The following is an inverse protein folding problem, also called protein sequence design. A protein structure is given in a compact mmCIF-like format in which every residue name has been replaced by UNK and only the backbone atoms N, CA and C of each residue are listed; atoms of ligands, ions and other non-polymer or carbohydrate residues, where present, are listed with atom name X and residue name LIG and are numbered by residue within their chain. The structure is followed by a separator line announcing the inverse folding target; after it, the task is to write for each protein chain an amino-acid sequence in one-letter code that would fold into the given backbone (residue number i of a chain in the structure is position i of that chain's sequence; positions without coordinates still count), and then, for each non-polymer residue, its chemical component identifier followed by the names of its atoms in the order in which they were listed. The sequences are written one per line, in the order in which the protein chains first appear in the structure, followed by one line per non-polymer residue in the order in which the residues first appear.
data_IF_153878032434
#
_entry.id   IF_153878032434
#
_cell.length_a   1.000
_cell.length_b   1.000
_cell.length_c   1.000
_cell.angle_alpha   90.00
_cell.angle_beta   90.00
_cell.angle_gamma   90.00
#
_symmetry.space_group_name_H-M   'P 1'
#
loop_
_entity.id
_entity.type
_entity.pdbx_description
1 polymer ?
#
# COMPACT_ATOMS: atom_id res chain seq x y z
N UNK A 1 -82.36 60.97 19.42
CA UNK A 1 -81.40 60.78 20.28
C UNK A 1 -81.39 60.34 21.28
N UNK A 2 -80.03 59.45 21.84
CA UNK A 2 -79.14 58.94 20.78
C UNK A 2 -79.09 57.12 21.75
N UNK A 3 -78.73 56.64 21.13
CA UNK A 3 -77.02 55.92 21.29
C UNK A 3 -76.57 55.24 22.22
N UNK A 4 -76.14 53.76 22.35
CA UNK A 4 -75.34 53.01 23.44
C UNK A 4 -75.52 52.16 23.51
N UNK A 5 -75.04 50.61 22.87
CA UNK A 5 -74.83 50.13 22.70
C UNK A 5 -73.73 49.44 24.23
N UNK A 6 -74.40 48.81 24.97
CA UNK A 6 -73.74 48.77 26.26
C UNK A 6 -72.35 47.58 26.25
N UNK A 7 -71.11 47.91 25.80
CA UNK A 7 -70.34 47.28 25.48
C UNK A 7 -69.90 46.03 26.43
N UNK A 8 -69.77 45.32 26.80
CA UNK A 8 -69.30 44.53 28.24
C UNK A 8 -67.27 44.72 27.41
N UNK A 9 -67.19 44.51 28.87
CA UNK A 9 -65.32 44.88 28.65
C UNK A 9 -65.06 43.59 28.41
N UNK A 10 -65.84 42.13 28.94
CA UNK A 10 -65.54 40.39 28.33
C UNK A 10 -65.49 40.49 26.99
N UNK A 11 -66.39 41.02 26.43
CA UNK A 11 -66.37 41.20 24.59
C UNK A 11 -65.05 42.03 23.92
N UNK A 12 -65.10 43.21 25.18
CA UNK A 12 -63.26 43.99 24.21
C UNK A 12 -62.01 43.13 24.69
N UNK A 13 -62.04 42.57 26.10
CA UNK A 13 -60.99 41.07 26.42
C UNK A 13 -61.09 40.20 25.21
N UNK A 14 -62.46 39.37 24.92
CA UNK A 14 -62.38 38.69 23.59
C UNK A 14 -61.50 39.00 22.52
N UNK A 15 -61.95 40.20 22.10
CA UNK A 15 -61.24 40.97 20.91
C UNK A 15 -59.78 41.60 21.16
N UNK A 16 -58.91 41.32 22.32
CA UNK A 16 -57.41 41.45 22.37
C UNK A 16 -57.34 42.76 23.66
N UNK A 17 -58.46 42.95 24.70
CA UNK A 17 -58.31 44.19 25.47
C UNK A 17 -57.18 43.63 26.16
N UNK A 18 -55.79 44.17 26.49
CA UNK A 18 -55.11 44.19 27.37
C UNK A 18 -54.67 45.17 27.76
N UNK A 19 -54.33 45.06 29.46
CA UNK A 19 -54.06 46.29 30.31
C UNK A 19 -52.27 46.45 30.06
N UNK A 20 -51.31 47.07 30.23
CA UNK A 20 -50.10 47.50 30.13
C UNK A 20 -49.52 48.52 31.57
N UNK A 21 -48.65 48.42 32.04
CA UNK A 21 -48.02 48.91 32.74
C UNK A 21 -47.17 49.86 32.04
N UNK A 22 -47.47 51.35 32.07
CA UNK A 22 -46.81 52.44 30.98
C UNK A 22 -46.04 52.88 32.11
N UNK A 23 -44.42 53.33 31.92
CA UNK A 23 -43.79 54.03 33.14
C UNK A 23 -43.30 55.49 32.12
N UNK A 24 -44.94 56.63 32.84
CA UNK A 24 -44.68 57.85 32.07
C UNK A 24 -43.72 58.62 32.87
N UNK A 25 -43.11 58.36 33.63
CA UNK A 25 -41.43 59.34 34.32
C UNK A 25 -40.78 58.55 34.88
N UNK A 26 -39.68 58.27 34.96
CA UNK A 26 -38.60 57.56 35.61
C UNK A 26 -38.09 58.32 36.67
N UNK A 27 -38.50 59.69 36.73
CA UNK A 27 -37.65 60.34 38.01
C UNK A 27 -37.77 60.20 39.03
N UNK A 28 -39.68 60.55 38.41
CA UNK A 28 -40.64 60.62 39.46
C UNK A 28 -41.06 58.81 40.46
N UNK A 29 -40.96 58.00 38.76
CA UNK A 29 -41.62 56.70 39.63
C UNK A 29 -43.21 56.68 38.84
N UNK A 30 -43.54 57.96 38.25
CA UNK A 30 -45.39 57.42 38.05
C UNK A 30 -45.56 56.83 36.59
N UNK A 31 -46.62 55.87 36.77
CA UNK A 31 -46.88 55.08 35.13
C UNK A 31 -48.10 55.15 35.51
N UNK A 32 -48.42 54.41 34.37
CA UNK A 32 -50.06 55.05 33.50
C UNK A 32 -50.11 53.25 33.50
N UNK A 33 -52.01 53.25 33.55
CA UNK A 33 -52.28 51.52 33.03
C UNK A 33 -52.83 52.24 31.75
N UNK A 34 -52.35 51.48 30.73
CA UNK A 34 -52.48 51.75 29.30
C UNK A 34 -53.42 50.75 29.02
N UNK A 35 -54.61 51.09 28.27
CA UNK A 35 -55.44 49.47 27.78
C UNK A 35 -55.53 49.62 25.88
N UNK A 36 -54.52 48.23 25.66
CA UNK A 36 -54.89 48.46 24.36
C UNK A 36 -55.08 47.26 23.70
N UNK A 37 -55.76 47.08 22.20
CA UNK A 37 -55.69 45.46 21.79
C UNK A 37 -54.54 44.52 21.06
N UNK A 38 -53.98 43.98 22.26
CA UNK A 38 -53.36 42.59 21.81
C UNK A 38 -53.69 41.18 21.53
N UNK A 39 -54.31 41.04 20.65
CA UNK A 39 -54.59 39.51 20.34
C UNK A 39 -53.34 38.14 20.64
N UNK A 40 -52.22 38.94 20.59
CA UNK A 40 -51.02 37.75 20.76
C UNK A 40 -50.91 37.59 21.76
N UNK A 41 -51.37 38.55 22.75
CA UNK A 41 -50.82 38.45 24.28
C UNK A 41 -51.71 37.42 25.00
N UNK A 42 -51.64 36.33 25.88
CA UNK A 42 -52.43 35.75 26.48
C UNK A 42 -53.20 36.25 27.55
N UNK A 43 -54.65 35.52 26.92
CA UNK A 43 -55.64 36.38 28.50
C UNK A 43 -55.64 35.25 29.58
N UNK A 44 -54.43 35.57 30.76
CA UNK A 44 -54.53 34.91 31.88
C UNK A 44 -55.57 35.06 32.47
N UNK A 45 -56.81 34.89 33.20
CA UNK A 45 -57.28 35.39 33.92
C UNK A 45 -57.08 34.68 35.52
N UNK A 46 -57.45 35.34 36.15
CA UNK A 46 -57.75 34.56 37.74
C UNK A 46 -58.90 34.37 38.80
N UNK A 47 -60.15 33.77 38.18
CA UNK A 47 -61.05 33.20 38.85
C UNK A 47 -61.22 32.76 40.59
N UNK A 48 -59.96 32.68 40.83
CA UNK A 48 -59.44 31.58 42.39
C UNK A 48 -59.14 33.08 43.15
N UNK A 49 -59.04 34.42 42.80
CA UNK A 49 -59.08 35.73 43.76
C UNK A 49 -59.64 36.24 43.98
N UNK A 50 -60.73 36.42 42.37
CA UNK A 50 -62.01 37.84 42.75
C UNK A 50 -62.61 37.09 41.83
N UNK A 51 -64.13 37.64 42.26
CA UNK A 51 -65.08 37.54 40.91
C UNK A 51 -65.61 39.10 40.20
N UNK A 52 -64.55 40.00 40.77
CA UNK A 52 -64.96 41.43 39.75
C UNK A 52 -63.96 41.04 38.06
N UNK A 53 -64.19 41.82 37.67
CA UNK A 53 -63.93 42.17 36.24
C UNK A 53 -62.72 42.21 36.30
N UNK A 54 -62.00 41.60 35.94
CA UNK A 54 -60.57 41.14 35.43
C UNK A 54 -60.15 42.22 34.05
N UNK A 55 -59.47 42.70 33.96
CA UNK A 55 -58.60 42.96 32.27
C UNK A 55 -57.29 42.39 32.19
N UNK A 56 -56.84 41.10 31.55
CA UNK A 56 -55.95 40.73 31.68
C UNK A 56 -54.70 41.69 31.02
N UNK A 57 -53.23 41.43 31.52
CA UNK A 57 -52.05 42.16 31.83
C UNK A 57 -50.96 41.68 30.43
N UNK A 58 -50.54 42.57 29.47
CA UNK A 58 -49.27 42.10 29.03
C UNK A 58 -48.23 42.87 29.46
N UNK A 59 -46.64 42.07 29.52
CA UNK A 59 -45.81 42.74 29.91
C UNK A 59 -45.17 44.09 29.05
N UNK A 60 -45.01 44.90 29.66
CA UNK A 60 -43.77 45.79 28.89
C UNK A 60 -43.08 45.85 28.01
N UNK A 61 -42.37 46.56 27.05
CA UNK A 61 -41.38 46.27 26.47
C UNK A 61 -39.89 46.39 27.09
N UNK A 62 -40.05 47.24 28.20
CA UNK A 62 -38.68 47.84 29.27
C UNK A 62 -38.90 45.78 30.25
N UNK A 63 -40.27 45.74 30.85
CA UNK A 63 -40.34 44.38 31.05
C UNK A 63 -39.85 43.42 30.88
N UNK A 64 -40.11 43.18 29.50
CA UNK A 64 -39.55 42.32 28.88
C UNK A 64 -38.15 41.92 28.67
N UNK A 65 -37.44 42.84 28.24
CA UNK A 65 -35.93 43.45 28.06
C UNK A 65 -35.30 42.75 29.42
N UNK A 66 -36.30 43.58 30.56
CA UNK A 66 -35.10 42.82 32.28
C UNK A 66 -35.37 41.45 31.93
N UNK A 67 -36.69 40.71 31.97
CA UNK A 67 -36.69 39.26 31.69
C UNK A 67 -35.85 38.54 31.41
N UNK A 68 -35.60 39.07 30.08
CA UNK A 68 -34.51 38.49 28.93
C UNK A 68 -33.62 38.47 29.38
N UNK A 69 -32.44 39.68 30.01
CA UNK A 69 -31.58 40.23 30.67
C UNK A 69 -31.19 39.49 31.61
N UNK A 70 -32.34 38.92 32.56
CA UNK A 70 -32.01 38.17 33.82
C UNK A 70 -31.81 37.02 33.36
N UNK A 71 -32.62 36.06 31.96
CA UNK A 71 -32.37 35.34 31.80
C UNK A 71 -30.96 34.71 31.24
N UNK A 72 -30.22 35.82 30.68
CA UNK A 72 -28.97 35.77 30.37
C UNK A 72 -27.93 34.46 30.66
N UNK A 73 -27.28 33.31 31.19
CA UNK A 73 -26.51 33.09 32.11
C UNK A 73 -25.09 33.04 31.55
N UNK A 74 -24.57 34.65 31.77
CA UNK A 74 -23.24 35.13 31.33
C UNK A 74 -22.26 34.06 32.20
N UNK A 75 -22.62 33.36 33.19
CA UNK A 75 -21.56 32.52 33.98
C UNK A 75 -21.02 31.28 32.97
N UNK A 76 -22.47 30.83 32.12
CA UNK A 76 -22.15 29.49 31.73
C UNK A 76 -21.62 30.03 30.72
N UNK A 77 -21.80 31.12 29.57
CA UNK A 77 -21.12 31.43 28.64
C UNK A 77 -19.48 31.86 29.19
N UNK A 78 -18.75 32.68 29.63
CA UNK A 78 -17.88 32.49 30.03
C UNK A 78 -17.08 30.87 30.33
N UNK A 79 -17.55 30.15 30.86
CA UNK A 79 -16.77 28.76 31.25
C UNK A 79 -17.08 28.09 29.97
N UNK A 80 -18.02 28.16 29.03
CA UNK A 80 -17.62 27.66 27.85
C UNK A 80 -16.94 28.13 26.93
N UNK A 81 -16.21 29.26 27.24
CA UNK A 81 -15.47 29.89 26.63
C UNK A 81 -14.11 29.62 26.73
N UNK A 82 -13.67 29.60 28.09
CA UNK A 82 -12.79 29.21 28.69
C UNK A 82 -12.44 27.48 28.29
N UNK A 83 -13.06 26.63 28.60
CA UNK A 83 -13.14 25.32 28.56
C UNK A 83 -12.64 25.21 26.83
N UNK A 84 -13.30 26.15 26.01
CA UNK A 84 -12.93 26.30 24.51
C UNK A 84 -12.05 26.35 23.99
N UNK A 85 -11.01 28.14 24.90
CA UNK A 85 -10.19 28.09 24.80
C UNK A 85 -9.19 26.54 25.09
N UNK A 86 -9.23 26.60 26.16
CA UNK A 86 -8.40 25.38 26.60
C UNK A 86 -8.25 23.92 25.74
N UNK A 87 -9.39 23.68 25.34
CA UNK A 87 -9.49 22.34 23.75
C UNK A 87 -8.69 22.63 22.64
N UNK A 88 -8.70 23.94 22.57
CA UNK A 88 -7.72 25.12 21.43
C UNK A 88 -6.43 24.83 21.63
N UNK A 89 -5.68 25.17 22.80
CA UNK A 89 -4.41 25.25 23.28
C UNK A 89 -4.19 23.46 23.59
N UNK A 90 -4.73 22.56 23.81
CA UNK A 90 -4.27 21.34 24.21
C UNK A 90 -4.38 20.81 22.96
N UNK A 91 -5.37 21.31 21.56
CA UNK A 91 -4.97 20.38 20.58
C UNK A 91 -3.72 21.37 19.75
N UNK A 92 -3.90 22.19 20.02
CA UNK A 92 -2.91 22.99 18.96
C UNK A 92 -0.98 22.45 19.90
N UNK A 93 -1.14 22.67 21.25
CA UNK A 93 0.06 21.75 22.18
C UNK A 93 0.10 20.01 21.44
N UNK A 94 -1.07 18.59 20.81
CA UNK A 94 -0.72 17.89 20.48
C UNK A 94 -0.28 18.00 18.98
N UNK A 95 -0.89 18.93 18.13
CA UNK A 95 -0.37 19.12 16.61
C UNK A 95 0.87 19.47 16.68
N UNK A 96 1.35 20.37 17.70
CA UNK A 96 2.76 21.14 17.93
C UNK A 96 3.84 19.53 17.61
N UNK A 97 3.77 18.98 19.10
CA UNK A 97 4.13 17.36 19.13
C UNK A 97 3.95 16.82 17.86
N UNK A 98 2.91 16.35 17.24
CA UNK A 98 2.93 14.65 16.99
C UNK A 98 3.25 15.67 15.42
N UNK A 99 2.94 16.37 14.84
CA UNK A 99 3.42 16.41 13.41
C UNK A 99 4.55 16.62 13.09
N UNK A 100 5.81 17.26 13.33
CA UNK A 100 7.39 16.92 13.49
C UNK A 100 7.45 15.64 13.18
N UNK A 101 7.23 14.66 13.59
CA UNK A 101 7.99 13.28 14.08
C UNK A 101 7.41 12.69 12.91
N UNK A 102 5.99 12.72 12.81
CA UNK A 102 4.61 12.17 11.47
C UNK A 102 6.10 12.50 10.26
N UNK A 103 6.19 14.18 9.97
CA UNK A 103 6.59 14.31 8.69
C UNK A 103 8.35 13.42 8.44
N UNK A 104 9.30 13.96 9.58
CA UNK A 104 10.43 12.71 9.73
C UNK A 104 10.08 11.45 9.26
N UNK A 105 9.10 10.67 9.57
CA UNK A 105 8.80 9.78 9.43
C UNK A 105 8.32 8.75 8.24
N UNK A 106 8.01 9.69 7.76
CA UNK A 106 7.39 9.95 6.20
C UNK A 106 8.13 10.15 5.21
N UNK A 107 9.08 10.90 5.26
CA UNK A 107 10.60 11.59 4.66
C UNK A 107 10.99 9.89 4.85
N UNK A 108 11.58 9.52 5.92
CA UNK A 108 12.32 8.58 6.03
C UNK A 108 11.86 7.30 5.04
N UNK A 109 10.61 7.09 5.12
CA UNK A 109 10.09 6.04 4.30
C UNK A 109 10.03 6.06 3.02
N UNK A 110 10.09 7.57 2.80
CA UNK A 110 10.26 8.07 1.16
C UNK A 110 11.47 7.85 0.49
N UNK A 111 12.76 7.98 1.67
CA UNK A 111 14.25 8.04 1.48
C UNK A 111 14.61 6.76 1.25
N UNK A 112 14.45 6.11 2.08
CA UNK A 112 14.39 4.01 2.30
C UNK A 112 13.95 3.25 0.88
N UNK A 113 12.56 3.95 0.50
CA UNK A 113 12.17 3.68 -0.97
C UNK A 113 13.24 3.95 -2.00
N UNK A 114 13.51 5.08 -2.20
CA UNK A 114 14.18 5.30 -2.93
C UNK A 114 15.45 4.74 -3.11
N UNK A 115 16.11 4.57 -1.92
CA UNK A 115 17.22 3.71 -2.00
C UNK A 115 16.96 2.44 -2.46
N UNK A 116 15.58 1.27 -2.05
CA UNK A 116 15.62 -0.03 -1.97
C UNK A 116 15.24 0.22 -4.02
N UNK A 117 14.89 1.21 -4.29
CA UNK A 117 14.87 1.45 -5.82
C UNK A 117 15.82 1.23 -6.76
N UNK A 118 16.61 1.89 -6.47
CA UNK A 118 17.66 2.09 -6.74
C UNK A 118 18.99 1.20 -6.63
N UNK A 119 18.53 0.24 -5.57
CA UNK A 119 19.44 -1.06 -4.99
C UNK A 119 18.91 -2.03 -5.57
N UNK A 120 17.69 -1.86 -6.05
CA UNK A 120 16.94 -3.36 -7.00
C UNK A 120 17.40 -2.95 -8.43
N UNK A 121 16.92 -1.83 -8.53
CA UNK A 121 17.58 -1.27 -10.67
C UNK A 121 19.22 -2.08 -10.41
N UNK A 122 20.20 -1.30 -9.54
CA UNK A 122 21.32 -2.17 -9.75
C UNK A 122 21.62 -3.72 -9.21
N UNK A 123 21.01 -4.13 -9.07
CA UNK A 123 20.86 -5.72 -8.45
C UNK A 123 20.28 -6.33 -9.88
N UNK A 124 19.05 -5.90 -10.82
CA UNK A 124 18.87 -6.28 -11.74
C UNK A 124 19.80 -5.66 -13.13
N UNK A 125 20.51 -5.00 -13.30
CA UNK A 125 21.66 -4.20 -13.87
C UNK A 125 22.77 -5.16 -13.92
N UNK A 126 23.33 -5.38 -12.67
CA UNK A 126 24.20 -6.93 -12.54
C UNK A 126 23.71 -8.08 -12.88
N UNK A 127 22.44 -8.70 -12.48
CA UNK A 127 22.14 -9.71 -12.88
C UNK A 127 22.44 -10.14 -14.33
N UNK A 128 21.42 -8.78 -14.95
CA UNK A 128 21.59 -8.78 -16.28
C UNK A 128 23.08 -8.91 -17.28
N UNK A 129 24.41 -8.43 -16.41
CA UNK A 129 25.45 -8.57 -17.25
C UNK A 129 26.42 -9.70 -16.56
N UNK A 130 25.82 -10.21 -15.69
CA UNK A 130 26.75 -11.62 -15.03
C UNK A 130 25.49 -12.55 -16.46
N UNK A 131 24.49 -12.50 -16.56
CA UNK A 131 23.19 -13.42 -17.66
C UNK A 131 24.15 -13.19 -18.71
N UNK A 132 24.73 -11.74 -18.99
CA UNK A 132 25.34 -11.99 -20.49
C UNK A 132 26.71 -12.91 -20.39
N UNK A 133 27.43 -12.56 -19.80
CA UNK A 133 28.74 -13.01 -19.66
C UNK A 133 28.57 -15.06 -19.36
N UNK A 134 27.71 -15.32 -18.95
CA UNK A 134 27.38 -16.70 -18.60
C UNK A 134 26.78 -17.29 -19.87
N UNK A 135 25.74 -16.61 -20.38
CA UNK A 135 25.45 -16.92 -22.04
C UNK A 135 27.07 -16.95 -22.92
N UNK A 136 27.65 -15.75 -23.01
CA UNK A 136 28.98 -15.92 -24.02
C UNK A 136 30.03 -16.86 -23.20
N UNK A 137 30.14 -17.27 -22.23
CA UNK A 137 30.71 -18.40 -21.77
C UNK A 137 30.26 -19.64 -22.19
N UNK A 138 29.31 -19.63 -22.20
CA UNK A 138 28.47 -20.89 -22.80
C UNK A 138 28.26 -21.32 -24.08
N UNK A 139 28.68 -20.01 -24.79
CA UNK A 139 28.23 -20.11 -26.06
C UNK A 139 29.48 -20.46 -26.96
N UNK A 140 30.78 -20.06 -26.10
CA UNK A 140 32.01 -20.25 -26.23
C UNK A 140 32.29 -21.88 -26.02
N UNK A 141 32.09 -22.25 -25.02
CA UNK A 141 32.05 -23.67 -24.40
C UNK A 141 31.94 -24.70 -25.53
N UNK A 142 30.27 -24.26 -25.93
CA UNK A 142 30.05 -25.48 -26.81
C UNK A 142 30.78 -25.07 -28.42
N UNK A 143 30.96 -23.66 -29.05
CA UNK A 143 32.16 -23.96 -29.34
C UNK A 143 33.24 -24.69 -29.97
N UNK A 144 33.62 -24.59 -28.48
CA UNK A 144 35.04 -25.23 -28.42
C UNK A 144 34.83 -26.86 -28.14
N UNK A 145 33.84 -27.36 -27.83
CA UNK A 145 33.46 -28.31 -27.60
C UNK A 145 33.14 -28.85 -28.84
N UNK A 146 32.52 -28.60 -30.01
CA UNK A 146 32.07 -28.62 -31.05
C UNK A 146 33.55 -28.95 -31.98
N UNK A 147 34.19 -27.99 -32.33
CA UNK A 147 35.41 -27.98 -32.50
C UNK A 147 36.33 -29.05 -32.01
N UNK A 148 36.45 -29.53 -31.15
CA UNK A 148 37.59 -30.51 -30.19
C UNK A 148 36.99 -32.18 -30.81
N UNK A 149 35.32 -32.22 -30.73
CA UNK A 149 35.17 -33.74 -31.18
C UNK A 149 35.26 -33.30 -32.74
N UNK A 150 35.08 -32.29 -33.45
CA UNK A 150 35.48 -32.27 -35.04
C UNK A 150 36.72 -32.97 -35.44
N UNK A 151 38.11 -32.59 -34.43
CA UNK A 151 39.25 -32.80 -34.46
C UNK A 151 39.39 -34.34 -33.81
N UNK A 152 38.82 -34.23 -33.01
CA UNK A 152 38.92 -36.14 -32.68
C UNK A 152 38.65 -37.22 -33.59
N UNK A 153 37.53 -36.57 -34.24
CA UNK A 153 36.72 -37.59 -35.75
C UNK A 153 37.72 -37.78 -36.27
N UNK A 154 38.27 -36.39 -37.21
CA UNK A 154 39.87 -36.61 -37.83
C UNK A 154 40.51 -37.59 -37.50
N UNK A 155 41.15 -37.37 -36.40
CA UNK A 155 42.37 -38.47 -35.68
C UNK A 155 41.90 -39.42 -35.51
N UNK A 156 40.62 -40.02 -35.32
CA UNK A 156 39.77 -41.32 -35.11
C UNK A 156 39.70 -42.10 -36.62
N UNK A 157 39.36 -40.93 -37.28
CA UNK A 157 39.33 -41.33 -38.92
C UNK A 157 40.74 -41.85 -39.46
N UNK A 158 41.59 -40.84 -39.53
CA UNK A 158 43.23 -41.32 -39.67
C UNK A 158 43.60 -42.71 -39.04
N UNK A 159 43.51 -42.78 -37.84
CA UNK A 159 43.47 -43.77 -36.91
C UNK A 159 43.34 -45.43 -37.66
N UNK A 160 41.86 -44.89 -38.19
CA UNK A 160 41.12 -46.15 -38.78
C UNK A 160 41.80 -46.56 -40.21
N UNK A 161 41.84 -45.16 -41.18
CA UNK A 161 42.87 -45.64 -41.76
C UNK A 161 43.86 -45.94 -41.85
N UNK A 162 44.79 -45.99 -41.43
CA UNK A 162 46.28 -46.23 -41.26
C UNK A 162 45.95 -47.55 -40.48
N UNK A 163 45.26 -48.29 -39.68
CA UNK A 163 44.65 -49.80 -39.09
C UNK A 163 44.55 -50.63 -40.30
N UNK A 164 43.09 -49.77 -41.43
CA UNK A 164 43.14 -50.71 -42.24
C UNK A 164 43.75 -50.92 -43.63
N UNK A 165 45.40 -50.08 -43.65
CA UNK A 165 46.36 -50.12 -44.63
C UNK A 165 47.50 -50.91 -43.78
N UNK A 166 47.49 -51.08 -42.35
CA UNK A 166 48.25 -52.07 -41.85
C UNK A 166 47.57 -53.47 -42.13
N UNK A 167 46.40 -53.60 -42.11
CA UNK A 167 45.48 -55.03 -42.27
C UNK A 167 45.84 -55.33 -44.14
N UNK A 168 46.03 -54.26 -44.78
CA UNK A 168 46.17 -54.67 -46.38
C UNK A 168 47.34 -55.11 -46.44
N UNK A 169 48.35 -54.27 -46.07
CA UNK A 169 49.61 -54.76 -45.46
C UNK A 169 50.50 -55.90 -45.40
N UNK A 170 49.69 -56.31 -44.16
CA UNK A 170 49.69 -57.59 -43.84
C UNK A 170 49.46 -59.14 -44.75
N UNK A 171 48.09 -58.48 -45.20
CA UNK A 171 46.99 -59.71 -46.07
C UNK A 171 48.25 -59.52 -47.80
N UNK A 172 49.14 -58.39 -47.93
CA UNK A 172 49.99 -58.53 -48.50
C UNK A 172 51.54 -59.57 -48.39
N UNK A 173 51.86 -59.53 -46.92
CA UNK A 173 53.00 -60.42 -46.87
C UNK A 173 52.47 -62.03 -46.72
N UNK A 174 50.94 -62.29 -46.49
CA UNK A 174 50.49 -63.40 -46.24
C UNK A 174 50.22 -63.93 -47.71
N UNK A 175 51.05 -63.22 -48.97
CA UNK A 175 50.67 -63.51 -50.04
C UNK A 175 51.66 -64.95 -50.53
N UNK A 176 51.59 -66.28 -51.23
CA UNK A 176 52.36 -67.15 -51.02
C UNK A 176 53.45 -67.66 -51.36
N UNK A 177 54.39 -66.70 -50.85
CA UNK A 177 56.04 -66.85 -50.59
C UNK A 177 56.57 -66.37 -49.30
N UNK A 178 56.50 -66.93 -47.93
CA UNK A 178 57.06 -66.62 -47.23
C UNK A 178 57.23 -67.44 -45.94
N UNK A 179 58.35 -68.39 -45.10
CA UNK A 179 58.47 -69.46 -44.36
C UNK A 179 59.00 -69.50 -43.20
N UNK A 180 58.12 -68.41 -42.74
CA UNK A 180 58.57 -68.42 -40.81
C UNK A 180 57.02 -68.47 -40.53
N UNK A 181 56.82 -69.83 -39.59
CA UNK A 181 56.04 -70.21 -38.94
C UNK A 181 56.05 -69.59 -37.49
N UNK A 182 56.93 -69.38 -37.28
CA UNK A 182 57.18 -68.67 -35.68
C UNK A 182 56.62 -67.10 -35.54
N UNK A 183 57.15 -66.88 -36.48
CA UNK A 183 56.57 -65.37 -36.44
C UNK A 183 54.63 -65.17 -36.75
N UNK A 184 54.30 -66.13 -37.15
CA UNK A 184 53.02 -65.75 -37.20
C UNK A 184 52.44 -66.29 -36.00
N UNK A 185 52.27 -67.00 -35.21
CA UNK A 185 52.14 -67.39 -33.80
C UNK A 185 52.01 -66.69 -32.51
N UNK A 186 53.73 -65.83 -33.17
CA UNK A 186 53.82 -64.44 -31.54
C UNK A 186 52.89 -63.31 -32.42
N UNK A 187 53.15 -62.93 -34.03
CA UNK A 187 51.97 -61.80 -34.46
C UNK A 187 50.52 -62.09 -33.86
N UNK A 188 50.06 -63.54 -34.11
CA UNK A 188 48.41 -63.89 -33.99
C UNK A 188 48.49 -63.30 -32.67
N UNK A 189 49.13 -63.79 -31.84
CA UNK A 189 48.63 -63.55 -30.58
C UNK A 189 48.95 -61.92 -29.80
N UNK A 190 49.68 -61.38 -30.61
CA UNK A 190 50.10 -59.70 -30.41
C UNK A 190 48.65 -58.95 -31.09
N UNK A 191 48.41 -59.46 -32.14
CA UNK A 191 46.95 -58.68 -32.43
C UNK A 191 45.54 -59.63 -31.06
N UNK A 192 45.88 -61.30 -31.00
CA UNK A 192 44.79 -61.39 -30.15
C UNK A 192 45.04 -60.36 -28.71
N UNK A 193 45.84 -60.09 -28.33
CA UNK A 193 46.50 -59.19 -27.28
C UNK A 193 45.71 -57.74 -27.12
N UNK A 194 46.08 -57.22 -28.53
CA UNK A 194 45.45 -56.21 -28.89
C UNK A 194 44.16 -56.01 -28.77
N UNK A 195 43.33 -57.15 -29.51
CA UNK A 195 41.76 -57.10 -29.90
C UNK A 195 41.22 -56.86 -28.37
N UNK A 196 41.75 -57.92 -27.45
CA UNK A 196 41.28 -57.72 -25.91
C UNK A 196 41.39 -56.61 -25.32
N UNK A 197 42.43 -55.84 -25.75
CA UNK A 197 42.73 -54.10 -25.24
C UNK A 197 41.85 -53.33 -25.39
N UNK A 198 41.57 -53.61 -26.76
CA UNK A 198 40.37 -52.73 -27.42
C UNK A 198 38.81 -52.76 -27.15
N UNK A 199 38.75 -53.96 -26.92
CA UNK A 199 37.29 -55.00 -26.42
C UNK A 199 37.28 -54.03 -24.49
N UNK A 200 38.37 -54.31 -24.01
CA UNK A 200 38.17 -53.71 -22.66
C UNK A 200 38.39 -52.09 -22.62
N UNK A 201 38.66 -50.91 -23.36
CA UNK A 201 38.85 -50.02 -23.51
C UNK A 201 37.49 -49.33 -23.69
N UNK A 202 36.25 -50.76 -25.12
CA UNK A 202 35.39 -50.16 -25.60
C UNK A 202 34.15 -50.39 -24.45
N UNK A 203 34.45 -51.63 -23.43
CA UNK A 203 33.33 -51.84 -22.42
C UNK A 203 33.38 -50.50 -21.14
N UNK A 204 34.68 -50.39 -21.18
CA UNK A 204 35.12 -49.27 -20.21
C UNK A 204 34.56 -47.62 -20.48
N UNK A 205 34.36 -47.67 -21.74
CA UNK A 205 34.07 -45.92 -22.50
C UNK A 205 32.21 -46.56 -22.41
N UNK A 206 31.47 -47.51 -22.34
CA UNK A 206 30.36 -48.14 -22.57
C UNK A 206 29.68 -47.73 -20.71
N UNK A 207 30.19 -48.16 -20.43
CA UNK A 207 30.39 -47.93 -18.85
C UNK A 207 30.32 -46.78 -18.34
N UNK A 208 31.61 -46.16 -18.56
CA UNK A 208 31.43 -44.42 -18.04
C UNK A 208 31.97 -43.60 -19.19
N UNK A 209 31.15 -42.85 -19.60
CA UNK A 209 31.10 -42.22 -20.92
C UNK A 209 31.74 -40.88 -21.02
N UNK A 210 32.02 -40.60 -19.31
CA UNK A 210 32.69 -38.95 -19.46
C UNK A 210 34.24 -39.48 -19.36
N UNK A 211 34.44 -40.94 -19.42
CA UNK A 211 36.03 -40.54 -19.85
C UNK A 211 36.09 -39.91 -21.17
N UNK A 212 35.45 -39.72 -22.14
CA UNK A 212 35.63 -39.09 -23.58
C UNK A 212 35.60 -37.98 -22.83
N UNK A 213 35.66 -37.37 -21.95
CA UNK A 213 35.40 -35.78 -21.89
C UNK A 213 36.29 -35.24 -20.74
N UNK A 214 37.13 -35.83 -19.37
CA UNK A 214 37.84 -35.69 -18.88
C UNK A 214 39.42 -36.52 -18.91
N UNK A 215 39.68 -37.58 -20.40
CA UNK A 215 40.71 -38.52 -20.23
C UNK A 215 40.94 -39.71 -18.92
N UNK A 216 41.33 -40.33 -19.16
CA UNK A 216 42.03 -41.40 -18.31
C UNK A 216 42.71 -41.02 -17.44
N UNK A 217 42.91 -40.95 -15.76
CA UNK A 217 42.81 -40.52 -14.83
C UNK A 217 44.39 -41.70 -14.71
N UNK A 218 45.46 -41.01 -14.39
CA UNK A 218 46.80 -42.03 -14.19
C UNK A 218 46.33 -43.01 -12.80
#
# INVERSE_FOLDING_TARGET
MPGGTSVRIQDLIAIGLRAELNLQSFVTGQSNIDLDFDKSAPAILHPRITDETEIPVRLSPVEKLKDTLGRIPVKDIAQHADDTLRSVQELSGTLNKDLPPLIASVKATSDTSQQTIAAATTAIKDLQSKLEITLGKMDTLLQTSNTQMAERGKDLHATLVSATQTLDSLQAIFSPRSIDRANMDAALRDIAAAAASLRGFAGDVERNPQLLLMGRRP
#
